data_IF_058307497147
#
_entry.id   IF_058307497147
#
_cell.length_a   1.000
_cell.length_b   1.000
_cell.length_c   1.000
_cell.angle_alpha   90.00
_cell.angle_beta   90.00
_cell.angle_gamma   90.00
#
_symmetry.space_group_name_H-M   'P 1'
#
loop_
_entity.id
_entity.type
_entity.pdbx_description
1 polymer ?
#
# COMPACT_ATOMS: atom_id res chain seq x y z
N UNK A 1 35.46 -50.49 -42.72
CA UNK A 1 35.94 -49.12 -42.58
C UNK A 1 34.98 -47.96 -42.91
N UNK A 2 33.66 -48.65 -43.60
CA UNK A 2 32.51 -47.31 -44.21
C UNK A 2 31.63 -47.16 -42.62
N UNK A 3 31.35 -48.25 -42.03
CA UNK A 3 30.60 -47.75 -40.54
C UNK A 3 30.83 -46.74 -39.74
N UNK A 4 31.95 -46.46 -39.37
CA UNK A 4 32.74 -45.38 -38.45
C UNK A 4 32.59 -43.91 -38.92
N UNK A 5 32.96 -44.15 -39.99
CA UNK A 5 32.68 -42.59 -40.37
C UNK A 5 31.44 -41.84 -40.59
N UNK A 6 30.13 -43.10 -40.82
CA UNK A 6 28.85 -42.63 -40.84
C UNK A 6 28.11 -42.42 -39.43
N UNK A 7 28.92 -42.71 -38.24
CA UNK A 7 28.23 -42.53 -36.90
C UNK A 7 29.00 -41.04 -36.37
N UNK A 8 30.24 -41.24 -36.99
CA UNK A 8 30.60 -39.96 -36.39
C UNK A 8 30.40 -38.61 -37.58
N UNK A 9 29.69 -39.09 -38.49
CA UNK A 9 28.86 -37.76 -39.01
C UNK A 9 28.04 -37.15 -38.63
N UNK A 10 27.09 -38.43 -38.39
CA UNK A 10 25.90 -38.16 -37.31
C UNK A 10 26.05 -37.43 -36.18
N UNK A 11 27.22 -37.64 -35.25
CA UNK A 11 27.18 -37.21 -34.25
C UNK A 11 27.62 -35.67 -34.15
N UNK A 12 28.45 -35.52 -35.36
CA UNK A 12 29.46 -34.17 -35.67
C UNK A 12 28.26 -32.84 -35.65
N UNK A 13 27.05 -33.93 -36.45
CA UNK A 13 26.28 -33.18 -37.17
C UNK A 13 24.54 -32.73 -35.75
N UNK A 14 24.68 -33.45 -35.15
CA UNK A 14 23.64 -33.36 -33.99
C UNK A 14 24.32 -32.34 -32.93
N UNK A 15 25.61 -32.45 -32.81
CA UNK A 15 26.39 -31.46 -31.82
C UNK A 15 26.61 -29.69 -32.71
N UNK A 16 26.38 -29.96 -33.73
CA UNK A 16 26.35 -28.42 -35.02
C UNK A 16 24.71 -27.97 -34.78
N UNK A 17 23.91 -28.72 -34.68
CA UNK A 17 22.86 -28.53 -34.34
C UNK A 17 22.46 -27.45 -32.94
N UNK A 18 23.21 -27.48 -32.14
CA UNK A 18 22.83 -27.26 -30.69
C UNK A 18 23.94 -26.17 -30.30
N UNK A 19 24.95 -25.66 -31.25
CA UNK A 19 25.55 -24.64 -31.30
C UNK A 19 25.42 -23.29 -31.78
N UNK A 20 24.90 -23.64 -32.90
CA UNK A 20 24.41 -22.59 -33.80
C UNK A 20 22.35 -22.59 -33.83
N UNK A 21 21.91 -23.06 -33.29
CA UNK A 21 20.66 -22.17 -32.61
C UNK A 21 20.67 -20.93 -31.71
N UNK A 22 20.51 -19.98 -33.16
CA UNK A 22 20.78 -18.32 -32.10
C UNK A 22 19.80 -18.86 -30.59
N UNK A 23 19.69 -18.89 -29.21
CA UNK A 23 18.93 -19.19 -28.44
C UNK A 23 17.81 -18.52 -28.96
N UNK A 24 16.70 -18.84 -28.93
CA UNK A 24 15.32 -18.75 -28.53
C UNK A 24 14.35 -18.29 -28.04
N UNK A 25 15.84 -17.69 -27.15
CA UNK A 25 14.89 -16.52 -26.38
C UNK A 25 14.73 -15.56 -26.58
N UNK A 26 13.56 -14.96 -27.06
CA UNK A 26 13.40 -13.92 -27.56
C UNK A 26 13.29 -12.23 -26.89
N UNK A 27 13.61 -11.53 -26.77
CA UNK A 27 13.75 -10.39 -25.84
C UNK A 27 12.42 -10.61 -24.91
N UNK A 28 12.80 -10.52 -23.95
CA UNK A 28 11.70 -10.62 -22.92
C UNK A 28 11.78 -9.29 -22.55
N UNK A 29 10.55 -9.02 -22.96
CA UNK A 29 9.98 -7.11 -22.56
C UNK A 29 9.21 -7.13 -21.57
N UNK A 30 9.67 -7.25 -20.10
CA UNK A 30 8.76 -6.72 -19.17
C UNK A 30 7.30 -6.47 -19.51
N UNK A 31 6.43 -6.62 -18.90
CA UNK A 31 4.94 -6.01 -18.85
C UNK A 31 5.36 -5.71 -17.59
N UNK A 32 4.20 -4.50 -18.09
CA UNK A 32 3.63 -3.07 -16.74
C UNK A 32 3.79 -4.12 -15.19
N UNK A 33 2.91 -5.37 -15.10
CA UNK A 33 2.67 -6.43 -14.22
C UNK A 33 3.98 -6.95 -13.67
N UNK A 34 4.82 -7.37 -14.73
CA UNK A 34 6.15 -7.73 -13.75
C UNK A 34 6.97 -6.73 -13.65
N UNK A 35 7.13 -5.77 -14.03
CA UNK A 35 7.17 -4.83 -13.66
C UNK A 35 7.19 -3.89 -12.57
N UNK A 36 6.01 -4.01 -11.70
CA UNK A 36 5.05 -3.84 -10.68
C UNK A 36 5.90 -4.85 -9.71
N UNK A 37 5.34 -6.08 -9.69
CA UNK A 37 5.34 -7.08 -8.75
C UNK A 37 6.96 -6.97 -8.79
N UNK A 38 7.56 -7.05 -9.36
CA UNK A 38 9.25 -6.97 -8.73
C UNK A 38 9.50 -5.80 -7.97
N UNK A 39 8.94 -3.98 -8.29
CA UNK A 39 8.75 -3.30 -7.39
C UNK A 39 7.97 -3.45 -6.10
N UNK A 40 7.00 -4.57 -6.17
CA UNK A 40 6.56 -4.99 -4.82
C UNK A 40 7.88 -5.86 -3.49
N UNK A 41 8.14 -6.62 -4.33
CA UNK A 41 9.54 -7.56 -3.94
C UNK A 41 10.67 -6.84 -3.42
N UNK A 42 10.93 -5.42 -4.11
CA UNK A 42 11.49 -4.24 -3.79
C UNK A 42 10.98 -3.60 -2.59
N UNK A 43 9.95 -3.12 -2.69
CA UNK A 43 9.37 -2.84 -1.34
C UNK A 43 9.31 -3.55 -0.12
N UNK A 44 8.48 -4.87 -0.46
CA UNK A 44 8.96 -6.01 0.85
C UNK A 44 10.18 -6.26 1.41
N UNK A 45 11.34 -5.94 0.37
CA UNK A 45 12.42 -6.05 1.33
C UNK A 45 13.09 -4.76 2.27
N UNK A 46 12.02 -3.78 1.73
CA UNK A 46 12.49 -2.35 2.56
C UNK A 46 13.67 -1.93 1.31
N UNK A 47 13.77 -1.72 0.18
CA UNK A 47 14.35 -1.68 -0.52
C UNK A 47 13.59 -0.40 -1.52
N UNK A 48 13.34 0.70 -0.35
CA UNK A 48 12.38 1.42 -1.16
C UNK A 48 12.84 2.84 -2.10
N UNK A 49 13.89 2.66 -2.47
CA UNK A 49 14.86 3.27 -3.64
C UNK A 49 14.84 2.39 -5.09
N UNK A 50 15.26 1.34 -5.03
CA UNK A 50 14.55 0.61 -6.11
C UNK A 50 13.36 0.08 -6.35
N UNK A 51 12.46 0.19 -5.46
CA UNK A 51 11.28 -0.32 -5.53
C UNK A 51 10.47 1.12 -6.48
N UNK A 52 10.89 1.90 -5.85
CA UNK A 52 10.67 3.32 -6.85
C UNK A 52 11.13 3.42 -8.08
N UNK A 53 12.26 3.05 -8.83
CA UNK A 53 12.51 2.66 -10.36
C UNK A 53 11.85 1.86 -10.82
N UNK A 54 11.54 0.90 -10.29
CA UNK A 54 10.62 -0.57 -10.97
C UNK A 54 9.27 0.01 -11.07
N UNK A 55 8.38 0.46 -9.64
CA UNK A 55 6.87 1.31 -9.88
C UNK A 55 7.44 2.37 -11.51
N UNK A 56 8.16 2.98 -11.24
CA UNK A 56 8.39 4.41 -12.04
C UNK A 56 8.56 3.68 -13.37
N UNK A 57 9.37 3.12 -13.49
CA UNK A 57 9.44 1.88 -15.32
C UNK A 57 7.91 1.05 -15.05
N UNK A 58 7.42 0.94 -14.74
CA UNK A 58 6.19 0.26 -14.97
C UNK A 58 5.02 1.36 -15.27
N UNK A 59 5.13 2.56 -14.64
CA UNK A 59 4.34 3.42 -15.14
C UNK A 59 4.51 4.22 -16.56
N UNK A 60 5.76 3.84 -16.70
CA UNK A 60 5.98 4.67 -18.18
C UNK A 60 5.61 3.31 -19.23
N UNK A 61 5.71 2.20 -18.79
CA UNK A 61 5.08 1.20 -19.46
C UNK A 61 3.70 1.09 -20.11
N UNK A 62 2.98 1.25 -18.64
CA UNK A 62 1.58 1.71 -19.17
C UNK A 62 1.10 2.60 -17.92
N UNK A 63 0.44 3.79 -18.46
CA UNK A 63 0.23 5.05 -17.49
C UNK A 63 -1.39 4.80 -16.57
N UNK A 64 -1.99 3.71 -17.16
CA UNK A 64 -3.26 3.22 -16.68
C UNK A 64 -3.08 2.52 -15.53
N UNK A 65 -2.02 1.59 -15.46
CA UNK A 65 -2.22 0.58 -14.80
C UNK A 65 -2.05 0.54 -13.52
N UNK A 66 -2.64 0.27 -12.20
CA UNK A 66 -3.35 0.93 -11.06
C UNK A 66 -2.23 0.63 -10.35
N UNK A 67 -1.92 -0.33 -10.07
CA UNK A 67 -0.90 -1.59 -8.99
C UNK A 67 0.18 -0.40 -8.87
N UNK A 68 0.62 -0.50 -10.20
CA UNK A 68 1.91 0.52 -10.16
C UNK A 68 1.90 1.84 -9.68
N UNK A 69 0.55 2.86 -9.50
CA UNK A 69 0.63 4.08 -8.72
C UNK A 69 0.09 3.88 -7.36
N UNK A 70 -0.15 2.79 -7.30
CA UNK A 70 -0.34 2.36 -5.70
C UNK A 70 1.25 2.20 -5.12
N UNK A 71 1.54 1.21 -5.25
CA UNK A 71 3.37 1.15 -5.30
C UNK A 71 3.88 1.54 -5.31
N UNK A 72 3.77 3.20 -6.17
CA UNK A 72 4.83 4.40 -5.98
C UNK A 72 4.19 5.48 -4.93
N UNK A 73 2.55 5.32 -4.56
CA UNK A 73 2.27 5.73 -3.06
C UNK A 73 2.86 5.55 -1.82
N UNK A 74 2.95 4.11 -1.73
CA UNK A 74 3.33 3.69 -0.34
C UNK A 74 4.60 3.91 -0.20
N UNK A 75 5.65 3.64 -1.48
CA UNK A 75 7.15 3.99 -1.47
C UNK A 75 7.69 5.20 -1.30
N UNK A 76 6.55 6.27 -1.39
CA UNK A 76 6.91 7.46 -1.60
C UNK A 76 6.86 7.51 0.19
N UNK A 77 5.90 6.75 0.44
CA UNK A 77 5.36 7.34 1.94
C UNK A 77 6.59 6.84 2.85
N UNK A 78 7.15 5.70 2.29
CA UNK A 78 8.31 5.52 3.27
C UNK A 78 9.58 5.35 3.13
N UNK A 79 9.66 6.67 2.17
CA UNK A 79 11.12 7.32 1.71
C UNK A 79 10.81 8.83 2.14
N UNK A 80 9.51 9.03 3.56
CA UNK A 80 8.95 10.22 3.60
C UNK A 80 9.20 11.21 2.84
N UNK A 81 8.48 10.76 1.52
CA UNK A 81 8.40 11.80 0.68
C UNK A 81 6.61 11.76 0.09
N UNK A 82 6.04 12.31 1.79
CA UNK A 82 4.38 12.43 2.05
C UNK A 82 3.53 13.33 0.78
N UNK A 83 4.28 14.73 0.06
CA UNK A 83 3.56 15.16 -0.64
C UNK A 83 3.64 14.56 -2.14
N UNK A 84 4.44 13.63 -1.99
CA UNK A 84 4.55 12.90 -3.80
C UNK A 84 3.60 11.94 -3.51
N UNK A 85 3.82 10.78 -2.68
CA UNK A 85 2.80 9.73 -2.06
C UNK A 85 1.45 10.10 -2.36
N UNK A 86 0.79 11.31 -1.98
CA UNK A 86 -0.26 12.13 -2.57
C UNK A 86 -0.94 12.10 -3.66
N UNK A 87 0.85 12.67 -4.36
CA UNK A 87 0.70 12.69 -6.17
C UNK A 87 -0.02 11.51 -6.65
N UNK A 88 1.00 10.78 -6.79
CA UNK A 88 0.30 9.55 -7.09
C UNK A 88 -0.66 8.90 -6.43
N UNK A 89 -1.43 8.78 -5.38
CA UNK A 89 -2.50 8.13 -5.47
C UNK A 89 -3.64 8.80 -6.03
N UNK A 90 -3.27 10.38 -5.77
CA UNK A 90 -3.98 11.31 -6.27
C UNK A 90 -4.45 11.36 -8.15
N UNK A 91 -3.62 10.93 -8.80
CA UNK A 91 -3.29 10.98 -10.16
C UNK A 91 -3.76 9.63 -10.52
N UNK A 92 -3.67 8.34 -10.10
CA UNK A 92 -4.31 7.94 -10.51
C UNK A 92 -5.76 7.91 -10.37
N UNK A 93 -6.37 8.37 -9.02
CA UNK A 93 -8.06 8.25 -8.79
C UNK A 93 -8.46 9.68 -9.45
N UNK A 94 -8.07 10.24 -10.04
CA UNK A 94 -7.76 10.82 -11.10
C UNK A 94 -8.63 10.73 -12.89
N UNK A 95 -7.92 9.76 -13.37
CA UNK A 95 -8.18 8.72 -14.10
C UNK A 95 -9.11 7.58 -14.24
N UNK A 96 -8.90 6.71 -12.76
CA UNK A 96 -10.29 5.60 -12.83
C UNK A 96 -10.58 5.61 -11.13
N UNK A 97 -11.59 5.16 -10.76
CA UNK A 97 -12.48 5.28 -9.76
C UNK A 97 -12.38 3.98 -9.30
N UNK A 98 -12.63 2.77 -10.13
CA UNK A 98 -13.54 1.76 -10.57
C UNK A 98 -12.76 0.52 -10.42
N UNK A 99 -11.69 0.46 -9.77
CA UNK A 99 -10.69 -0.69 -10.23
C UNK A 99 -10.48 -1.37 -8.31
N UNK A 100 -9.92 -2.35 -8.45
CA UNK A 100 -10.10 -3.27 -7.23
C UNK A 100 -9.19 -3.04 -6.09
N UNK A 101 -8.37 -2.43 -5.84
CA UNK A 101 -7.20 -2.24 -5.07
C UNK A 101 -7.62 -0.52 -4.16
N UNK A 102 -8.89 -0.16 -4.76
CA UNK A 102 -9.32 1.53 -4.45
C UNK A 102 -9.32 1.87 -2.45
N UNK A 103 -8.91 0.72 -2.21
CA UNK A 103 -9.01 0.94 -0.62
C UNK A 103 -7.95 1.24 -0.05
N UNK A 104 -6.70 0.75 -0.59
CA UNK A 104 -4.95 0.78 -0.51
C UNK A 104 -4.63 2.25 -0.82
N UNK A 105 -5.41 2.97 -2.14
CA UNK A 105 -5.25 4.37 -2.27
C UNK A 105 -5.96 5.67 -1.28
N UNK A 106 -6.69 5.25 -0.35
CA UNK A 106 -7.63 5.91 0.43
C UNK A 106 -7.02 5.52 1.66
N UNK A 107 -6.24 4.44 2.48
CA UNK A 107 -5.77 4.43 3.32
C UNK A 107 -4.23 5.00 3.08
N UNK A 108 -3.50 4.94 1.87
CA UNK A 108 -2.00 5.79 1.10
C UNK A 108 -2.84 7.16 1.76
N UNK A 109 -3.79 7.50 1.01
CA UNK A 109 -4.11 8.91 1.08
C UNK A 109 -4.27 9.64 2.46
N UNK A 110 -4.88 8.59 3.88
CA UNK A 110 -5.17 8.83 4.58
C UNK A 110 -3.84 9.10 5.75
N UNK A 111 -2.61 8.12 5.77
CA UNK A 111 -1.81 8.57 5.82
C UNK A 111 -0.55 9.58 5.36
N UNK A 112 -0.57 9.82 4.36
CA UNK A 112 0.20 10.96 3.23
C UNK A 112 -0.47 12.38 4.31
N UNK A 113 -1.60 12.37 4.08
CA UNK A 113 -2.08 13.68 4.56
C UNK A 113 -1.79 13.89 6.13
N UNK A 114 -2.35 13.01 6.97
CA UNK A 114 -1.90 13.10 8.29
C UNK A 114 -0.13 13.33 8.29
N UNK A 115 0.87 12.22 7.57
CA UNK A 115 1.78 13.38 7.72
C UNK A 115 2.50 14.45 6.88
N UNK A 116 1.49 15.30 6.28
CA UNK A 116 1.53 16.58 5.92
C UNK A 116 0.62 17.35 7.08
N UNK A 117 0.08 17.06 8.14
CA UNK A 117 -0.67 17.66 9.13
C UNK A 117 -1.72 18.35 8.19
N UNK A 118 -2.52 17.64 6.87
CA UNK A 118 -3.59 18.12 6.57
C UNK A 118 -4.79 17.45 6.60
N UNK A 119 -5.17 17.68 8.10
CA UNK A 119 -6.48 17.17 8.98
C UNK A 119 -7.24 16.94 8.09
N UNK A 120 -7.88 17.70 7.16
CA UNK A 120 -9.28 17.82 6.58
C UNK A 120 -9.21 16.77 5.33
N UNK A 121 -8.27 16.69 4.54
CA UNK A 121 -7.86 15.85 3.26
C UNK A 121 -7.57 14.49 4.37
N UNK A 122 -7.12 14.36 5.23
CA UNK A 122 -7.10 13.11 5.81
C UNK A 122 -8.33 12.41 6.26
N UNK A 123 -9.38 13.25 7.33
CA UNK A 123 -10.27 12.56 7.43
C UNK A 123 -11.39 12.65 6.41
N UNK A 124 -11.14 13.26 5.52
CA UNK A 124 -11.54 13.21 3.81
C UNK A 124 -11.65 11.58 3.38
N UNK A 125 -10.24 11.87 3.50
CA UNK A 125 -9.70 10.14 2.84
C UNK A 125 -10.07 8.78 3.80
N UNK A 126 -9.96 8.90 5.45
CA UNK A 126 -10.67 7.94 5.99
C UNK A 126 -11.98 7.73 5.97
N UNK A 127 -12.75 9.01 5.71
CA UNK A 127 -14.34 8.62 5.60
C UNK A 127 -14.90 7.66 4.05
N UNK A 128 -14.12 8.33 2.71
CA UNK A 128 -14.18 7.78 1.92
C UNK A 128 -13.62 5.96 2.04
N UNK A 129 -12.40 5.67 2.57
CA UNK A 129 -11.74 4.32 2.63
C UNK A 129 -13.09 3.40 3.35
N UNK A 130 -13.87 3.80 4.61
CA UNK A 130 -14.41 3.56 5.26
C UNK A 130 -16.27 3.28 4.99
N UNK A 131 -16.47 4.33 3.89
CA UNK A 131 -17.44 4.43 3.34
C UNK A 131 -17.35 3.84 1.61
N UNK A 132 -16.08 3.01 1.62
CA UNK A 132 -15.91 2.17 0.32
C UNK A 132 -15.79 0.64 1.13
N UNK A 133 -15.16 0.49 1.92
CA UNK A 133 -14.65 -0.36 2.45
C UNK A 133 -16.61 -1.53 2.88
N UNK A 134 -16.67 -2.90 2.70
CA UNK A 134 -17.69 -3.70 2.63
C UNK A 134 -17.52 -4.58 3.88
N UNK A 135 -17.97 -4.21 5.31
CA UNK A 135 -17.49 -5.28 6.40
C UNK A 135 -17.97 -6.73 6.17
N UNK A 136 -19.30 -6.68 5.41
CA UNK A 136 -19.63 -8.01 4.87
C UNK A 136 -19.05 -9.26 4.53
N UNK A 137 -18.48 -8.69 2.99
CA UNK A 137 -17.83 -9.03 1.73
C UNK A 137 -16.43 -9.28 2.04
N UNK A 138 -15.59 -7.69 2.52
CA UNK A 138 -14.53 -7.79 2.55
C UNK A 138 -14.11 -7.75 4.15
N UNK A 139 -13.56 -8.79 4.49
CA UNK A 139 -12.62 -9.38 5.83
C UNK A 139 -11.93 -8.01 6.09
N UNK A 140 -11.83 -7.67 7.94
CA UNK A 140 -10.73 -6.66 7.84
C UNK A 140 -9.83 -5.84 6.93
N UNK A 141 -9.93 -5.01 6.51
CA UNK A 141 -8.64 -4.53 5.02
C UNK A 141 -7.23 -4.59 6.31
N UNK A 142 -6.43 -5.50 5.26
CA UNK A 142 -5.40 -5.60 5.73
C UNK A 142 -4.55 -5.05 4.17
N UNK A 143 -3.36 -4.51 4.48
CA UNK A 143 -2.44 -4.07 3.70
C UNK A 143 -1.97 -4.73 2.89
N UNK A 144 -1.82 -5.77 1.78
CA UNK A 144 -1.38 -7.02 1.36
C UNK A 144 0.46 -7.43 1.32
N UNK A 145 1.08 -5.98 1.23
CA UNK A 145 2.24 -6.01 1.13
C UNK A 145 3.21 -5.71 2.78
N UNK A 146 2.19 -5.50 3.53
CA UNK A 146 2.41 -4.94 4.83
C UNK A 146 1.34 -5.41 5.92
N UNK A 147 1.46 -6.22 6.58
CA UNK A 147 0.04 -6.84 7.46
C UNK A 147 -0.28 -6.40 8.76
N UNK A 148 0.88 -6.01 8.87
CA UNK A 148 0.89 -4.83 10.04
C UNK A 148 0.27 -3.80 10.04
N UNK A 149 -0.18 -3.62 8.73
CA UNK A 149 -0.93 -2.46 8.45
C UNK A 149 -2.32 -2.52 8.42
N UNK A 150 -3.47 -2.01 8.90
CA UNK A 150 -4.45 -2.14 9.25
C UNK A 150 -5.77 -1.28 9.02
N UNK A 151 -6.98 -1.52 8.57
CA UNK A 151 -8.21 -0.67 8.80
C UNK A 151 -8.40 0.27 10.52
N UNK A 152 -7.73 -0.60 11.47
CA UNK A 152 -7.46 0.46 12.84
C UNK A 152 -6.59 1.24 12.61
N UNK A 153 -5.45 1.17 12.15
CA UNK A 153 -4.37 2.41 11.94
C UNK A 153 -5.47 3.42 11.20
N UNK A 154 -5.97 3.07 9.91
CA UNK A 154 -6.96 4.05 9.06
C UNK A 154 -7.48 4.62 10.51
N UNK A 155 -8.52 3.86 10.97
CA UNK A 155 -8.99 4.30 12.50
C UNK A 155 -8.52 5.22 12.87
N UNK A 156 -7.33 5.16 13.54
CA UNK A 156 -6.43 5.85 14.23
C UNK A 156 -6.37 7.25 13.52
N UNK A 157 -5.99 7.56 12.12
CA UNK A 157 -5.70 8.34 11.41
C UNK A 157 -6.49 9.52 11.28
N UNK A 158 -8.08 8.55 11.57
CA UNK A 158 -9.37 9.11 11.60
C UNK A 158 -9.39 9.90 12.91
N UNK A 159 -9.05 9.38 13.58
CA UNK A 159 -9.59 10.25 15.30
C UNK A 159 -8.52 10.90 15.49
N UNK A 160 -7.07 11.18 15.13
CA UNK A 160 -6.51 11.99 15.11
C UNK A 160 -6.82 13.35 14.32
N UNK A 161 -7.39 12.88 13.02
CA UNK A 161 -7.91 14.07 12.18
C UNK A 161 -8.88 15.00 13.12
N UNK A 162 -9.97 14.01 13.30
CA UNK A 162 -10.75 14.15 14.15
C UNK A 162 -10.66 15.24 15.82
N UNK A 163 -9.51 14.79 16.53
CA UNK A 163 -9.29 15.61 17.37
C UNK A 163 -8.50 17.01 16.98
N UNK A 164 -7.54 17.08 16.05
CA UNK A 164 -7.20 17.85 15.63
C UNK A 164 -8.43 19.12 14.85
N UNK A 165 -9.27 18.69 14.55
CA UNK A 165 -10.18 19.46 13.83
C UNK A 165 -11.50 20.06 14.55
N UNK A 166 -11.20 19.37 16.27
CA UNK A 166 -11.94 20.01 17.46
C UNK A 166 -13.39 19.05 16.99
N UNK A 167 -13.43 17.95 16.52
CA UNK A 167 -14.93 16.62 16.46
C UNK A 167 -14.27 15.63 17.71
N UNK A 168 -14.64 16.40 18.74
CA UNK A 168 -14.12 15.29 19.72
C UNK A 168 -15.11 14.47 20.20
N UNK A 169 -16.41 14.33 20.10
CA UNK A 169 -17.75 13.38 20.07
C UNK A 169 -16.82 12.09 18.96
N UNK A 170 -16.75 12.67 17.34
CA UNK A 170 -16.28 11.65 16.52
C UNK A 170 -15.10 11.29 16.87
N UNK A 171 -14.29 12.05 17.25
CA UNK A 171 -12.81 11.55 17.83
C UNK A 171 -13.18 10.33 18.74
N UNK A 172 -13.74 10.59 19.77
CA UNK A 172 -14.54 9.74 21.01
C UNK A 172 -15.18 8.05 20.35
N UNK A 173 -15.96 8.32 19.48
CA UNK A 173 -16.99 7.48 18.33
C UNK A 173 -15.35 6.69 17.76
N UNK A 174 -14.50 7.03 17.14
CA UNK A 174 -13.37 5.98 16.64
C UNK A 174 -12.96 5.86 17.28
N UNK A 175 -11.67 6.16 18.43
CA UNK A 175 -11.13 5.76 19.62
C UNK A 175 -12.06 4.49 20.30
N UNK A 176 -13.18 4.76 20.75
CA UNK A 176 -14.19 3.55 21.10
C UNK A 176 -14.45 1.99 20.18
N UNK A 177 -14.72 2.51 18.57
CA UNK A 177 -14.20 1.64 17.57
C UNK A 177 -13.07 0.94 17.50
N UNK A 178 -11.80 1.31 17.44
CA UNK A 178 -10.68 0.68 17.90
C UNK A 178 -10.62 -0.18 19.04
N UNK A 179 -10.77 0.45 20.08
CA UNK A 179 -10.81 -0.51 21.20
C UNK A 179 -11.73 -2.00 21.14
N UNK A 180 -12.65 -1.26 20.81
CA UNK A 180 -13.57 -2.59 20.20
C UNK A 180 -13.15 -3.74 19.67
N UNK A 181 -13.15 -2.72 18.52
CA UNK A 181 -12.21 -4.15 17.23
C UNK A 181 -11.09 -4.69 17.94
N UNK A 182 -9.98 -4.27 18.27
CA UNK A 182 -8.70 -4.58 18.98
C UNK A 182 -9.41 -5.95 20.13
N UNK A 183 -10.36 -6.30 20.33
CA UNK A 183 -10.64 -6.98 21.35
C UNK A 183 -11.16 -6.32 22.72
N UNK A 184 -10.58 -5.18 23.03
CA UNK A 184 -10.40 -4.22 24.63
C UNK A 184 -11.50 -3.89 25.03
N UNK A 185 -11.80 -4.54 26.20
CA UNK A 185 -13.13 -3.78 27.18
C UNK A 185 -13.03 -2.53 27.74
N UNK A 186 -12.35 -1.87 27.05
CA UNK A 186 -12.32 -0.06 27.41
C UNK A 186 -12.88 0.67 26.70
N UNK A 187 -13.74 1.44 27.71
CA UNK A 187 -15.02 2.69 27.23
C UNK A 187 -14.58 3.97 27.74
N UNK A 188 -14.14 4.65 26.38
CA UNK A 188 -14.22 6.04 26.51
C UNK A 188 -15.19 6.86 26.68
N UNK A 189 -15.55 7.79 28.08
CA UNK A 189 -16.28 8.92 28.08
C UNK A 189 -16.29 9.81 28.65
N UNK A 190 -15.43 10.57 27.94
CA UNK A 190 -14.85 11.73 28.46
C UNK A 190 -15.48 13.28 28.36
N UNK A 191 -15.63 14.42 29.14
CA UNK A 191 -15.92 14.90 29.07
C UNK A 191 -15.31 16.06 28.19
N UNK A 192 -15.24 16.00 26.81
CA UNK A 192 -14.83 16.53 25.86
C UNK A 192 -14.60 17.85 25.68
N UNK A 193 -16.50 18.87 26.54
CA UNK A 193 -16.03 20.28 26.64
C UNK A 193 -14.96 20.91 27.37
N UNK A 194 -14.28 19.94 28.03
CA UNK A 194 -13.24 20.46 29.42
C UNK A 194 -11.99 20.17 28.72
N UNK A 195 -10.99 21.24 29.74
CA UNK A 195 -9.58 21.01 29.06
C UNK A 195 -9.27 19.71 29.36
N UNK A 196 -9.55 19.10 30.63
CA UNK A 196 -8.87 17.36 31.62
C UNK A 196 -9.56 16.64 30.56
N UNK A 197 -11.02 16.56 29.89
CA UNK A 197 -11.64 15.25 29.06
C UNK A 197 -10.62 15.24 27.62
N UNK A 198 -10.25 16.27 27.07
CA UNK A 198 -9.84 16.72 26.00
C UNK A 198 -8.25 15.87 26.17
N UNK A 199 -7.77 16.58 27.28
CA UNK A 199 -6.42 16.02 27.47
C UNK A 199 -6.69 14.01 27.64
N UNK A 200 -7.90 13.89 28.50
CA UNK A 200 -7.38 12.57 28.23
C UNK A 200 -8.05 11.66 27.22
N UNK A 201 -9.00 11.98 25.95
CA UNK A 201 -8.80 11.99 24.74
C UNK A 201 -7.35 11.32 23.89
N UNK A 202 -6.63 12.95 24.16
CA UNK A 202 -5.26 12.80 23.42
C UNK A 202 -4.79 12.01 24.02
N UNK A 203 -4.56 11.19 25.21
CA UNK A 203 -3.75 10.25 25.92
C UNK A 203 -4.26 8.62 25.26
N UNK A 204 -5.77 8.55 24.89
CA UNK A 204 -5.90 7.35 24.72
C UNK A 204 -5.57 7.49 22.98
N UNK A 205 -5.69 8.69 22.27
CA UNK A 205 -4.52 8.54 21.17
C UNK A 205 -3.41 8.07 21.02
N UNK A 206 -2.22 8.27 21.75
CA UNK A 206 -1.07 8.35 22.18
C UNK A 206 -0.99 6.81 22.47
N UNK A 207 -1.70 6.44 23.47
CA UNK A 207 -1.84 4.81 24.15
C UNK A 207 -2.36 3.98 22.49
N UNK A 208 -3.07 4.17 22.27
CA UNK A 208 -3.36 3.73 20.66
C UNK A 208 -2.32 3.96 19.50
N UNK A 209 -1.68 4.59 19.55
CA UNK A 209 -0.56 4.82 18.46
C UNK A 209 0.68 3.95 18.65
N UNK A 210 0.99 3.70 19.94
CA UNK A 210 1.82 3.13 20.87
C UNK A 210 1.56 1.47 20.14
N UNK A 211 -0.02 1.19 21.06
CA UNK A 211 -0.27 -0.36 20.81
C UNK A 211 -0.54 -0.47 19.25
N UNK A 212 -0.64 0.33 18.58
CA UNK A 212 -0.81 -0.49 17.21
C UNK A 212 0.16 -0.76 16.12
N UNK A 213 1.63 0.38 16.62
CA UNK A 213 2.61 0.04 16.07
C UNK A 213 3.10 -0.95 16.54
N UNK A 214 3.15 -1.78 17.63
CA UNK A 214 3.47 -2.97 18.31
C UNK A 214 2.30 -4.34 18.13
N UNK A 215 1.67 -3.96 17.02
CA UNK A 215 0.92 -5.33 17.17
C UNK A 215 1.63 -5.96 15.96
#
# INVERSE_FOLDING_TARGET
>A
MMNILKNSFVTLGLGFCLVFIPNCRGNIIATEEELADYGWVMYEEHNFLDAREWFGDAIKKDSLYDDSYNGMGWTMGHLRQADSSVHYFEKFLAMDTSFSNILDFYAGLSFAYNALGKNIEARTSCNIFFGKQNPILDQDWEFSHNKKINYLDVRLILAISEFRLGFFENCQDSINKIYTDSGSSTIVDEDYTTVTGRTALAAHLAALQDQLQNS
#
